data_IF_454903830075
#
_entry.id   IF_454903830075
#
_cell.length_a   1.000
_cell.length_b   1.000
_cell.length_c   1.000
_cell.angle_alpha   90.00
_cell.angle_beta   90.00
_cell.angle_gamma   90.00
#
_symmetry.space_group_name_H-M   'P 1'
#
loop_
_entity.id
_entity.type
_entity.pdbx_description
1 polymer ?
#
# COMPACT_ATOMS: atom_id res chain seq x y z
N UNK A 1 0.78 37.27 -22.15
CA UNK A 1 0.42 36.69 -20.74
C UNK A 1 0.76 34.80 -21.15
N UNK A 2 0.14 34.34 -21.88
CA UNK A 2 1.03 32.83 -22.29
C UNK A 2 2.37 32.45 -22.19
N UNK A 3 3.32 33.32 -23.67
CA UNK A 3 4.29 33.66 -23.68
C UNK A 3 5.77 33.60 -22.15
N UNK A 4 4.88 34.66 -21.68
CA UNK A 4 5.69 34.69 -20.14
C UNK A 4 5.86 33.84 -19.02
N UNK A 5 4.59 33.04 -18.67
CA UNK A 5 4.44 31.85 -18.10
C UNK A 5 5.32 30.68 -18.63
N UNK A 6 5.67 30.59 -19.56
CA UNK A 6 6.24 29.11 -20.55
C UNK A 6 8.15 29.71 -20.52
N UNK A 7 8.43 31.26 -20.45
CA UNK A 7 10.22 31.37 -19.93
C UNK A 7 10.16 31.60 -18.58
N UNK A 8 9.01 32.05 -17.65
CA UNK A 8 8.55 31.50 -16.39
C UNK A 8 9.15 30.48 -15.65
N UNK A 9 8.50 29.62 -16.28
CA UNK A 9 8.75 28.09 -15.70
C UNK A 9 10.39 27.19 -16.37
N UNK A 10 10.72 27.73 -17.28
CA UNK A 10 11.94 27.61 -17.93
C UNK A 10 13.05 27.94 -16.99
N UNK A 11 12.91 29.33 -16.52
CA UNK A 11 13.86 30.26 -15.49
C UNK A 11 13.82 29.26 -14.23
N UNK A 12 12.49 28.58 -13.72
CA UNK A 12 12.94 27.98 -12.18
C UNK A 12 13.24 26.38 -12.74
N UNK A 13 12.61 25.76 -13.25
CA UNK A 13 14.06 24.28 -13.90
C UNK A 13 15.31 24.69 -13.84
N UNK A 14 16.02 25.69 -14.52
CA UNK A 14 17.25 26.12 -14.76
C UNK A 14 17.85 26.64 -13.19
N UNK A 15 16.64 27.22 -11.98
CA UNK A 15 17.59 27.88 -11.06
C UNK A 15 17.69 26.37 -10.22
N UNK A 16 16.60 25.30 -10.50
CA UNK A 16 16.27 24.00 -9.75
C UNK A 16 17.55 23.21 -9.97
N UNK A 17 18.58 23.61 -11.07
CA UNK A 17 19.59 22.66 -11.86
C UNK A 17 20.64 23.08 -11.25
N UNK A 18 20.99 24.11 -10.78
CA UNK A 18 22.26 25.50 -9.96
C UNK A 18 22.04 24.97 -9.34
N UNK A 19 21.22 24.27 -8.05
CA UNK A 19 21.43 24.02 -6.73
C UNK A 19 22.01 22.32 -6.27
N UNK A 20 22.85 22.13 -7.74
CA UNK A 20 23.72 20.67 -7.01
C UNK A 20 25.09 21.25 -6.69
N UNK A 21 24.90 22.03 -5.46
CA UNK A 21 26.38 22.05 -4.96
C UNK A 21 26.83 20.46 -4.75
N UNK A 22 28.27 20.45 -5.17
CA UNK A 22 28.84 18.65 -5.25
C UNK A 22 27.96 18.34 -3.31
N UNK A 23 27.81 17.98 -2.81
CA UNK A 23 27.40 17.73 -1.13
C UNK A 23 28.82 16.74 -0.90
N UNK A 24 29.45 17.36 -0.47
CA UNK A 24 30.62 16.75 0.12
C UNK A 24 30.35 16.20 1.77
N UNK A 25 29.81 15.02 1.14
CA UNK A 25 29.58 13.97 2.68
C UNK A 25 31.03 13.71 2.72
N UNK A 26 31.25 14.66 4.07
CA UNK A 26 32.28 14.31 5.01
C UNK A 26 31.85 12.46 5.47
N UNK A 27 32.98 11.71 4.74
CA UNK A 27 32.87 10.60 5.33
C UNK A 27 32.29 10.21 6.97
N UNK A 28 31.67 10.94 7.61
CA UNK A 28 31.46 10.65 9.14
C UNK A 28 31.29 8.89 8.86
N UNK A 29 32.45 8.34 9.63
CA UNK A 29 32.46 6.77 9.88
C UNK A 29 31.15 6.70 10.09
N UNK A 30 30.28 5.71 9.25
CA UNK A 30 29.18 5.54 9.37
C UNK A 30 29.08 4.27 10.83
N UNK A 31 28.79 5.09 12.21
CA UNK A 31 28.19 4.21 12.97
C UNK A 31 27.95 2.66 13.00
N UNK A 32 27.89 1.65 12.87
CA UNK A 32 28.10 0.27 12.12
C UNK A 32 26.63 0.17 13.20
N UNK A 33 25.28 0.48 11.87
CA UNK A 33 23.96 0.68 12.53
C UNK A 33 24.14 -1.41 12.88
N UNK A 34 23.92 -1.56 14.00
CA UNK A 34 23.78 -3.00 14.48
C UNK A 34 22.15 -3.15 14.28
N UNK A 35 21.62 -3.94 13.45
CA UNK A 35 20.27 -4.41 13.59
C UNK A 35 20.03 -5.18 14.52
N UNK A 36 19.34 -4.08 14.84
CA UNK A 36 18.41 -4.97 16.32
C UNK A 36 17.38 -5.64 16.13
N UNK A 37 16.74 -6.20 15.29
CA UNK A 37 15.86 -7.51 14.60
C UNK A 37 15.82 -7.21 13.30
N UNK A 38 15.55 -9.04 13.31
CA UNK A 38 16.00 -9.46 11.88
C UNK A 38 14.25 -9.65 11.09
N UNK A 39 13.01 -8.91 11.66
CA UNK A 39 11.52 -8.93 10.92
C UNK A 39 11.36 -8.59 9.13
N UNK A 40 10.78 -9.16 8.17
CA UNK A 40 10.66 -8.96 6.90
C UNK A 40 10.28 -7.55 6.90
N UNK A 41 10.79 -7.00 5.81
CA UNK A 41 9.95 -5.99 5.16
C UNK A 41 8.91 -6.77 3.96
N UNK A 42 8.23 -5.64 3.91
CA UNK A 42 6.91 -5.78 2.73
C UNK A 42 6.51 -4.97 2.13
N UNK A 43 6.67 -4.51 0.76
CA UNK A 43 6.73 -3.28 -0.01
C UNK A 43 5.13 -3.71 -0.68
N UNK A 44 4.35 -2.85 -0.45
CA UNK A 44 3.19 -2.15 -0.66
C UNK A 44 2.36 -1.34 -1.49
N UNK A 45 2.49 -1.74 -3.12
CA UNK A 45 2.38 -0.78 -3.98
C UNK A 45 0.97 0.13 -3.67
N UNK A 46 1.03 1.12 -4.56
CA UNK A 46 -0.33 2.01 -4.61
C UNK A 46 -1.73 1.99 -5.76
N UNK A 47 -1.89 2.65 -6.16
CA UNK A 47 -2.83 2.65 -7.00
C UNK A 47 -2.20 2.44 -8.59
N UNK A 48 -2.79 1.28 -8.91
CA UNK A 48 -2.05 0.81 -10.27
C UNK A 48 -0.97 0.17 -10.08
N UNK A 49 -0.35 -0.38 -9.01
CA UNK A 49 0.66 -0.86 -8.88
C UNK A 49 0.40 -2.18 -9.05
N UNK A 50 1.84 -3.11 -8.75
CA UNK A 50 1.46 -4.65 -9.64
C UNK A 50 2.78 -5.30 -8.58
N UNK A 51 2.61 -6.53 -8.53
CA UNK A 51 3.71 -7.79 -7.80
C UNK A 51 4.85 -7.89 -9.13
N UNK A 52 5.88 -8.46 -8.73
CA UNK A 52 7.29 -8.65 -9.33
C UNK A 52 7.10 -9.70 -10.64
N UNK A 53 6.02 -10.41 -10.60
CA UNK A 53 6.01 -11.34 -11.31
C UNK A 53 4.46 -11.00 -12.53
N UNK A 54 4.49 -9.97 -12.20
CA UNK A 54 3.13 -8.39 -13.48
C UNK A 54 4.14 -8.00 -14.06
N UNK A 55 3.55 -8.16 -15.20
CA UNK A 55 4.09 -6.77 -16.36
C UNK A 55 5.25 -6.82 -16.86
N UNK A 56 5.97 -8.01 -17.46
CA UNK A 56 6.74 -8.32 -18.21
C UNK A 56 7.87 -7.88 -17.68
N UNK A 57 8.09 -8.49 -15.89
CA UNK A 57 9.56 -8.47 -15.18
C UNK A 57 9.68 -6.98 -15.20
N UNK A 58 8.93 -5.62 -15.56
CA UNK A 58 9.18 -4.82 -14.65
C UNK A 58 8.67 -4.59 -13.38
N UNK A 59 9.41 -3.99 -12.28
CA UNK A 59 9.29 -3.85 -11.03
C UNK A 59 8.67 -2.43 -10.63
N UNK A 60 7.47 -3.13 -10.06
CA UNK A 60 7.01 -1.67 -9.50
C UNK A 60 7.92 -0.86 -8.68
N UNK A 61 8.29 -1.76 -7.90
CA UNK A 61 9.62 -1.18 -7.06
C UNK A 61 11.09 -1.02 -7.44
N UNK A 62 11.20 -0.33 -8.25
CA UNK A 62 12.64 0.12 -9.02
C UNK A 62 12.85 0.22 -10.53
N UNK A 63 11.45 -0.55 -11.08
CA UNK A 63 11.85 -0.40 -12.48
C UNK A 63 12.40 -2.00 -12.85
N UNK A 64 13.62 -1.34 -13.56
CA UNK A 64 14.89 -2.40 -13.91
C UNK A 64 15.81 -2.87 -12.92
N UNK A 65 15.51 -2.29 -11.99
CA UNK A 65 16.66 -2.72 -10.54
C UNK A 65 15.37 -3.13 -9.70
N UNK A 66 15.29 -4.30 -9.47
CA UNK A 66 14.63 -4.59 -8.13
C UNK A 66 15.30 -4.36 -6.98
N UNK A 67 14.53 -3.42 -5.96
CA UNK A 67 13.95 -2.89 -4.85
C UNK A 67 14.58 -3.99 -3.98
N UNK A 68 13.67 -4.69 -4.11
CA UNK A 68 13.61 -6.29 -3.40
C UNK A 68 14.63 -7.02 -3.69
N UNK A 69 15.47 -7.19 -4.91
CA UNK A 69 16.57 -7.65 -4.76
C UNK A 69 17.57 -7.27 -4.39
N UNK A 70 17.95 -5.87 -5.02
CA UNK A 70 18.99 -5.30 -3.52
C UNK A 70 18.77 -5.38 -2.14
N UNK A 71 17.85 -5.19 -1.69
CA UNK A 71 17.60 -5.53 -0.14
C UNK A 71 17.85 -6.78 -0.01
N UNK A 72 17.74 -8.22 -0.70
CA UNK A 72 17.97 -9.37 0.01
C UNK A 72 19.17 -9.97 -0.62
N UNK A 73 20.24 -9.11 -1.30
CA UNK A 73 21.60 -9.43 -1.41
C UNK A 73 22.18 -8.73 -0.27
N UNK A 74 21.57 -7.55 0.34
CA UNK A 74 22.05 -7.33 1.76
C UNK A 74 21.47 -7.65 2.90
N UNK A 75 20.87 -8.75 2.58
CA UNK A 75 20.55 -9.80 3.60
C UNK A 75 19.13 -9.64 4.61
N UNK A 76 18.26 -8.66 3.81
CA UNK A 76 17.19 -8.13 4.38
C UNK A 76 16.04 -9.27 3.50
N UNK A 77 14.66 -9.96 4.23
CA UNK A 77 13.99 -10.80 3.79
C UNK A 77 12.75 -10.16 2.99
N UNK A 78 12.16 -10.04 1.89
CA UNK A 78 11.85 -8.92 1.74
C UNK A 78 10.62 -9.03 0.29
N UNK A 79 9.31 -9.29 0.60
CA UNK A 79 8.33 -9.38 0.07
C UNK A 79 7.37 -8.03 -1.10
N UNK A 80 6.51 -8.37 -2.00
CA UNK A 80 6.33 -7.70 -2.37
C UNK A 80 4.96 -7.98 -2.90
N UNK A 81 3.96 -7.58 -2.45
CA UNK A 81 2.55 -8.23 -2.25
C UNK A 81 1.70 -8.26 -3.83
N UNK A 82 0.98 -8.58 -4.75
CA UNK A 82 0.13 -8.45 -5.54
C UNK A 82 -1.12 -8.62 -4.93
N UNK A 83 -2.00 -7.15 -4.82
CA UNK A 83 -3.20 -6.70 -4.53
C UNK A 83 -3.64 -5.90 -5.30
N UNK A 84 -5.35 -5.77 -5.26
CA UNK A 84 -5.79 -4.99 -6.19
C UNK A 84 -5.48 -3.15 -6.22
N UNK A 85 -4.90 -3.17 -7.51
CA UNK A 85 -4.33 -2.06 -8.38
C UNK A 85 -5.56 -1.37 -7.91
N UNK A 86 -6.81 -1.13 -7.80
CA UNK A 86 -8.00 -0.31 -8.16
C UNK A 86 -9.22 -0.84 -6.80
N UNK A 87 -8.66 -1.51 -6.13
CA UNK A 87 -9.60 -1.99 -4.84
C UNK A 87 -9.62 -0.84 -3.47
N UNK A 88 -10.88 -0.71 -2.78
CA UNK A 88 -10.57 0.12 -1.60
C UNK A 88 -9.34 -0.21 -1.03
N UNK A 89 -9.06 0.86 0.37
CA UNK A 89 -7.87 0.03 0.96
C UNK A 89 -8.54 -0.46 2.24
N UNK A 90 -9.80 -0.90 2.36
CA UNK A 90 -10.28 -2.09 3.11
C UNK A 90 -10.18 -3.39 2.72
N UNK A 91 -10.21 -3.39 1.12
CA UNK A 91 -10.01 -4.84 0.07
C UNK A 91 -8.62 -5.04 0.37
N UNK A 92 -7.78 -4.22 0.01
CA UNK A 92 -6.51 -3.79 -0.29
C UNK A 92 -5.98 -4.92 1.25
N UNK A 93 -6.46 -4.08 2.39
CA UNK A 93 -6.02 -4.91 3.59
C UNK A 93 -6.54 -6.15 3.83
N UNK A 94 -7.43 -6.45 3.23
CA UNK A 94 -7.99 -7.99 3.43
C UNK A 94 -6.74 -9.29 2.55
N UNK A 95 -7.05 -8.39 1.61
CA UNK A 95 -5.55 -9.00 0.38
C UNK A 95 -4.50 -9.30 1.20
N UNK A 96 -3.95 -8.44 1.53
CA UNK A 96 -2.68 -8.25 2.12
C UNK A 96 -2.55 -9.27 3.34
N UNK A 97 -3.49 -9.01 4.28
CA UNK A 97 -3.87 -9.55 5.46
C UNK A 97 -3.54 -11.43 4.72
N UNK A 98 -4.65 -11.85 4.20
CA UNK A 98 -4.33 -13.01 3.41
C UNK A 98 -2.99 -13.74 2.48
N UNK A 99 -2.41 -12.28 1.42
CA UNK A 99 -1.12 -12.46 1.07
C UNK A 99 -0.20 -12.95 1.87
N UNK A 100 -0.32 -12.50 3.28
CA UNK A 100 1.27 -12.18 4.44
C UNK A 100 0.64 -13.60 5.20
N UNK A 101 -0.56 -14.39 5.67
CA UNK A 101 -0.84 -15.48 6.62
C UNK A 101 -1.30 -16.86 5.46
N UNK A 102 -1.45 -16.71 4.54
CA UNK A 102 -2.08 -17.35 3.79
C UNK A 102 -3.75 -17.85 4.09
N UNK A 103 -4.37 -18.10 2.61
CA UNK A 103 -5.81 -18.47 3.18
C UNK A 103 -6.73 -17.90 1.96
N UNK A 104 -7.87 -17.92 2.37
CA UNK A 104 -9.11 -16.91 0.94
C UNK A 104 -9.25 -16.11 1.65
N UNK A 105 -8.68 -14.62 0.61
CA UNK A 105 -9.61 -13.37 1.32
C UNK A 105 -10.96 -13.14 1.86
N UNK A 106 -11.23 -12.84 2.66
CA UNK A 106 -12.41 -12.52 3.61
C UNK A 106 -12.66 -10.89 3.86
N UNK A 107 -13.34 -10.47 2.95
CA UNK A 107 -13.64 -9.05 2.94
C UNK A 107 -14.53 -8.46 4.25
N UNK A 108 -15.25 -9.42 4.63
CA UNK A 108 -15.64 -9.22 6.07
C UNK A 108 -17.39 -9.30 5.34
N UNK A 109 -18.14 -9.78 6.24
CA UNK A 109 -19.63 -10.00 6.11
C UNK A 109 -20.28 -8.63 5.96
N UNK A 110 -20.15 -7.53 6.90
CA UNK A 110 -21.08 -6.27 7.18
C UNK A 110 -20.19 -5.73 6.31
N UNK A 111 -19.17 -5.39 5.64
CA UNK A 111 -18.43 -4.56 4.64
C UNK A 111 -19.33 -5.43 3.20
N UNK A 112 -19.04 -6.47 2.88
CA UNK A 112 -19.72 -6.89 1.76
C UNK A 112 -20.70 -6.39 1.14
N UNK A 113 -21.69 -6.79 2.39
CA UNK A 113 -22.87 -6.61 2.26
C UNK A 113 -23.21 -5.36 2.05
N UNK A 114 -22.66 -4.37 2.19
CA UNK A 114 -22.95 -2.73 2.38
C UNK A 114 -22.45 -2.26 0.72
N UNK A 115 -20.86 -2.36 0.58
CA UNK A 115 -20.41 -2.35 -0.35
C UNK A 115 -21.01 -3.11 -1.43
N UNK A 116 -21.97 -3.92 -1.78
CA UNK A 116 -22.52 -5.11 -2.89
C UNK A 116 -21.50 -5.49 -3.51
N UNK A 117 -20.26 -6.29 -2.85
CA UNK A 117 -19.38 -6.88 -3.54
C UNK A 117 -19.73 -8.78 -2.92
N UNK A 118 -18.69 -9.69 -3.51
CA UNK A 118 -18.48 -10.91 -2.91
C UNK A 118 -17.45 -11.07 -1.40
N UNK A 119 -18.08 -11.49 -0.56
CA UNK A 119 -17.53 -11.67 1.05
C UNK A 119 -16.13 -12.40 0.79
N UNK A 120 -15.70 -13.84 -0.15
CA UNK A 120 -14.56 -14.43 -0.55
C UNK A 120 -13.96 -13.77 -1.69
N UNK A 121 -12.44 -13.74 -1.77
CA UNK A 121 -11.92 -13.38 -2.59
C UNK A 121 -11.08 -14.28 -2.80
N UNK A 122 -9.52 -14.44 -3.51
CA UNK A 122 -8.85 -15.50 -3.95
C UNK A 122 -8.11 -15.86 -3.17
N UNK A 123 -7.56 -16.96 -3.04
CA UNK A 123 -6.75 -17.54 -2.09
C UNK A 123 -5.41 -17.52 -2.54
N UNK A 124 -4.60 -16.99 -1.41
CA UNK A 124 -2.98 -16.89 -1.31
C UNK A 124 -2.05 -18.27 -0.62
N UNK A 125 -1.29 -18.90 -0.76
CA UNK A 125 -0.09 -19.56 -0.13
C UNK A 125 0.16 -18.85 1.02
N UNK A 126 0.21 -18.19 1.15
CA UNK A 126 1.02 -16.91 2.66
C UNK A 126 2.50 -17.13 2.41
N UNK A 127 3.18 -16.34 2.55
CA UNK A 127 4.52 -15.79 2.43
C UNK A 127 4.71 -15.99 4.10
N UNK A 128 4.48 -15.45 4.93
CA UNK A 128 4.58 -15.33 6.31
C UNK A 128 3.85 -15.77 7.36
N UNK A 129 3.58 -17.42 6.97
CA UNK A 129 2.80 -18.33 7.91
C UNK A 129 3.07 -18.47 9.18
N UNK A 130 4.40 -17.46 9.29
CA UNK A 130 4.74 -17.16 11.32
C UNK A 130 4.47 -16.00 11.86
N UNK A 131 3.98 -15.03 11.06
CA UNK A 131 3.29 -14.00 11.44
C UNK A 131 2.59 -13.73 12.53
N UNK A 132 3.08 -13.12 13.91
CA UNK A 132 1.99 -13.15 14.87
C UNK A 132 2.77 -14.35 16.07
N UNK A 133 3.01 -15.49 15.92
CA UNK A 133 3.85 -16.78 16.78
C UNK A 133 4.74 -16.02 17.48
N UNK A 134 4.55 -16.98 18.64
CA UNK A 134 6.10 -16.51 19.37
C UNK A 134 7.32 -17.59 19.01
N UNK A 135 8.40 -16.58 18.82
CA UNK A 135 9.35 -17.62 18.47
C UNK A 135 10.67 -17.10 19.82
N UNK A 136 10.93 -17.90 20.49
CA UNK A 136 11.91 -17.59 21.79
C UNK A 136 11.45 -16.69 22.50
N UNK A 137 10.22 -16.70 23.03
CA UNK A 137 9.77 -15.49 23.89
C UNK A 137 9.31 -14.14 23.02
N UNK A 138 9.28 -14.09 21.64
CA UNK A 138 9.22 -12.88 20.68
C UNK A 138 8.26 -12.99 20.26
N UNK A 139 7.22 -12.48 20.08
CA UNK A 139 6.45 -12.22 18.85
C UNK A 139 6.83 -11.91 17.42
N UNK A 140 6.96 -12.75 16.36
CA UNK A 140 7.25 -12.38 15.02
C UNK A 140 6.52 -11.52 14.51
N UNK A 141 7.43 -9.97 13.76
CA UNK A 141 6.21 -9.27 13.44
C UNK A 141 7.10 -8.60 11.93
N UNK A 142 6.25 -7.67 11.12
CA UNK A 142 6.60 -7.55 10.06
C UNK A 142 6.95 -5.72 9.70
N UNK A 143 7.91 -5.41 8.85
CA UNK A 143 7.82 -3.45 8.68
C UNK A 143 7.41 -3.73 7.24
N UNK A 144 5.88 -2.67 7.41
CA UNK A 144 5.34 -2.48 6.33
C UNK A 144 5.96 -1.15 4.97
N UNK A 145 5.93 -1.11 4.40
CA UNK A 145 6.66 -0.02 3.15
C UNK A 145 5.37 0.34 2.36
N UNK A 146 4.82 1.10 2.41
CA UNK A 146 3.57 1.78 0.97
C UNK A 146 3.73 3.00 0.67
N UNK A 147 3.91 2.43 -0.48
CA UNK A 147 3.94 3.62 -1.73
C UNK A 147 2.42 4.12 -2.07
N UNK A 148 2.31 5.78 -1.88
CA UNK A 148 1.20 5.61 -2.73
C UNK A 148 -0.10 5.77 -1.57
N UNK A 149 -1.00 5.22 -2.28
CA UNK A 149 -2.22 4.37 -1.65
C UNK A 149 -1.70 3.20 -0.73
N UNK A 150 -0.67 2.28 -1.42
CA UNK A 150 -0.08 1.64 -0.65
C UNK A 150 0.04 1.75 1.44
N UNK A 151 0.25 3.29 1.32
CA UNK A 151 0.67 3.50 2.61
C UNK A 151 -0.79 4.04 3.66
N UNK A 152 -1.59 4.10 2.77
CA UNK A 152 -3.35 4.24 4.04
C UNK A 152 -3.74 2.55 3.89
N UNK A 153 -3.25 1.93 2.93
CA UNK A 153 -3.59 0.22 3.03
C UNK A 153 -2.97 0.05 4.23
N UNK A 154 -2.17 -0.14 4.83
CA UNK A 154 -0.85 -0.61 5.75
C UNK A 154 -1.50 -0.17 7.08
N UNK A 155 -1.74 1.36 7.01
CA UNK A 155 -2.38 2.25 8.28
C UNK A 155 -3.56 1.34 8.03
N UNK A 156 -4.54 0.78 7.66
CA UNK A 156 -5.50 0.45 7.70
C UNK A 156 -5.42 -1.24 8.08
N UNK A 157 -4.54 -1.72 7.76
CA UNK A 157 -4.37 -3.14 7.95
C UNK A 157 -3.90 -2.85 9.54
N UNK A 158 -2.87 -2.17 10.06
CA UNK A 158 -2.72 -2.03 11.54
C UNK A 158 -3.78 -1.82 12.22
N UNK A 159 -4.66 -1.02 11.98
CA UNK A 159 -5.83 -0.77 12.70
C UNK A 159 -6.60 -1.90 12.46
N UNK A 160 -7.10 -2.51 11.86
CA UNK A 160 -7.66 -3.87 12.01
C UNK A 160 -7.06 -5.16 13.35
N UNK A 161 -5.82 -5.02 12.74
CA UNK A 161 -4.84 -6.59 13.26
C UNK A 161 -5.39 -5.90 15.30
N UNK A 162 -4.81 -4.52 15.66
CA UNK A 162 -5.17 -3.83 17.01
C UNK A 162 -6.23 -3.50 17.18
N UNK A 163 -7.38 -3.34 16.54
CA UNK A 163 -8.60 -2.81 17.11
C UNK A 163 -9.72 -3.73 16.75
N UNK A 164 -9.89 -4.63 15.29
CA UNK A 164 -10.65 -5.81 14.99
C UNK A 164 -11.54 -4.90 13.93
N UNK A 165 -12.96 -4.93 13.98
CA UNK A 165 -14.21 -4.29 13.34
C UNK A 165 -15.29 -4.94 14.17
N UNK A 166 -15.96 -3.50 14.84
CA UNK A 166 -17.14 -4.30 15.33
C UNK A 166 -18.23 -4.80 14.89
N UNK A 167 -18.48 -4.17 13.48
CA UNK A 167 -19.68 -4.51 12.63
C UNK A 167 -19.67 -5.95 11.91
N UNK A 168 -18.02 -6.25 11.70
CA UNK A 168 -18.16 -7.93 11.64
C UNK A 168 -17.85 -8.37 12.81
N UNK A 169 -17.85 -8.81 13.94
CA UNK A 169 -17.65 -9.30 14.95
C UNK A 169 -19.16 -9.00 14.97
N UNK A 170 -20.27 -8.65 15.42
CA UNK A 170 -21.42 -8.11 15.49
C UNK A 170 -22.36 -9.10 14.14
N UNK A 171 -21.65 -9.24 12.87
CA UNK A 171 -22.22 -9.91 12.14
C UNK A 171 -22.23 -11.12 11.37
N UNK A 172 -20.73 -11.58 11.92
CA UNK A 172 -20.12 -13.47 12.23
C UNK A 172 -19.94 -14.05 13.63
N UNK A 173 -20.12 -13.41 14.67
CA UNK A 173 -19.96 -14.08 16.44
C UNK A 173 -18.86 -14.70 15.86
N UNK A 174 -18.89 -15.82 16.38
CA UNK A 174 -17.71 -17.09 16.55
C UNK A 174 -17.11 -17.32 15.45
N UNK A 175 -17.87 -16.76 14.36
CA UNK A 175 -16.84 -17.59 12.77
C UNK A 175 -16.31 -16.22 11.96
N UNK A 176 -16.01 -14.87 13.12
CA UNK A 176 -15.19 -13.52 12.72
C UNK A 176 -14.00 -13.75 11.65
N UNK A 177 -13.21 -13.62 10.83
CA UNK A 177 -12.24 -13.85 10.76
C UNK A 177 -11.16 -13.51 11.53
N UNK A 178 -10.22 -13.48 11.59
CA UNK A 178 -9.07 -13.52 13.36
C UNK A 178 -8.54 -11.92 12.82
N UNK A 179 -8.67 -11.24 10.87
CA UNK A 179 -8.24 -9.86 10.88
C UNK A 179 -9.32 -8.87 11.76
N UNK A 180 -10.55 -9.37 11.89
CA UNK A 180 -11.52 -8.31 12.45
C UNK A 180 -11.46 -9.02 13.56
N UNK A 181 -10.93 -9.45 14.76
CA UNK A 181 -10.48 -9.84 16.07
C UNK A 181 -10.00 -8.29 16.73
N UNK A 182 -9.01 -8.00 16.49
CA UNK A 182 -8.56 -7.07 16.97
C UNK A 182 -7.28 -8.04 17.90
N UNK A 183 -6.21 -7.26 19.02
CA UNK A 183 -5.46 -7.82 19.73
C UNK A 183 -3.77 -8.44 18.56
N UNK A 184 -4.23 -8.00 17.93
CA UNK A 184 -2.47 -8.81 17.18
C UNK A 184 -1.97 -7.54 16.84
N UNK A 185 -0.53 -7.53 17.64
CA UNK A 185 0.56 -6.70 17.43
C UNK A 185 1.86 -6.96 16.65
N UNK A 186 1.29 -7.48 15.50
CA UNK A 186 2.10 -8.23 14.54
C UNK A 186 2.95 -6.95 13.85
N UNK A 187 2.75 -5.66 13.77
CA UNK A 187 3.55 -4.70 12.82
C UNK A 187 4.83 -4.36 13.82
N UNK A 188 5.56 -4.54 13.32
CA UNK A 188 6.74 -3.70 13.83
C UNK A 188 7.07 -2.08 13.65
N UNK A 189 6.50 -1.63 12.39
CA UNK A 189 6.88 -0.50 11.99
C UNK A 189 6.09 -0.01 10.82
N UNK A 190 5.98 0.93 10.21
CA UNK A 190 5.29 1.02 9.16
C UNK A 190 5.95 2.84 8.90
N UNK A 191 6.20 2.52 6.93
CA UNK A 191 6.71 3.76 6.69
C UNK A 191 6.21 3.80 5.06
N UNK A 192 5.26 5.40 4.79
CA UNK A 192 4.62 5.77 3.81
C UNK A 192 5.60 6.76 2.93
N UNK A 193 5.59 6.48 2.00
CA UNK A 193 6.51 7.34 1.13
C UNK A 193 4.89 7.88 0.00
N UNK A 194 4.84 8.93 -0.56
CA UNK A 194 4.12 9.61 -1.05
C UNK A 194 2.73 9.11 -1.35
N UNK A 195 2.33 9.09 0.22
CA UNK A 195 0.96 8.69 0.60
C UNK A 195 -0.07 10.00 0.39
N UNK A 196 -0.94 9.91 -0.39
CA UNK A 196 -1.86 11.22 0.10
C UNK A 196 -3.08 10.87 1.63
N UNK A 197 -1.93 10.79 2.43
CA UNK A 197 -2.91 10.91 3.84
C UNK A 197 -4.17 11.65 4.07
N UNK A 198 -4.02 12.74 3.71
CA UNK A 198 -5.04 13.78 3.38
C UNK A 198 -5.99 13.57 2.10
N UNK A 199 -5.83 12.73 1.26
CA UNK A 199 -6.68 12.92 -0.29
C UNK A 199 -5.37 13.15 -1.17
N UNK A 200 -6.51 13.40 -2.48
CA UNK A 200 -5.34 14.03 -3.28
C UNK A 200 -6.41 14.73 -4.06
N UNK A 201 -5.55 15.77 -4.44
CA UNK A 201 -6.73 17.01 -5.14
C UNK A 201 -7.01 16.50 -7.07
N UNK A 202 -6.24 15.23 -7.21
CA UNK A 202 -6.36 14.82 -8.19
C UNK A 202 -7.75 13.68 -8.32
N UNK A 203 -7.90 13.21 -6.96
CA UNK A 203 -9.26 12.26 -7.38
C UNK A 203 -10.33 13.78 -7.53
N UNK A 204 -10.53 14.35 -7.04
CA UNK A 204 -11.62 15.53 -6.74
C UNK A 204 -11.80 16.04 -8.35
N UNK A 205 -10.66 15.84 -9.08
CA UNK A 205 -10.88 16.66 -10.54
C UNK A 205 -11.24 15.67 -11.54
N UNK A 206 -10.64 14.38 -10.86
CA UNK A 206 -11.23 13.05 -11.91
C UNK A 206 -12.79 12.86 -11.86
N UNK A 207 -13.36 12.74 -10.74
CA UNK A 207 -14.60 13.06 -10.33
C UNK A 207 -15.59 13.88 -10.80
N UNK A 208 -14.76 15.34 -10.57
CA UNK A 208 -15.81 16.24 -11.24
C UNK A 208 -15.64 15.98 -12.96
N UNK A 209 -14.75 15.47 -13.45
CA UNK A 209 -14.97 15.19 -15.08
C UNK A 209 -15.45 14.26 -15.22
N UNK A 210 -15.78 13.06 -14.84
CA UNK A 210 -16.72 11.78 -14.80
C UNK A 210 -18.44 12.19 -14.59
N UNK A 211 -18.59 13.15 -13.43
CA UNK A 211 -19.76 13.53 -13.39
C UNK A 211 -20.18 14.41 -14.51
N UNK A 212 -19.07 15.33 -15.24
CA UNK A 212 -19.19 16.08 -16.33
C UNK A 212 -19.85 15.57 -17.61
N UNK A 213 -19.12 14.42 -17.70
CA UNK A 213 -19.30 13.47 -18.95
C UNK A 213 -20.49 13.04 -18.67
N UNK A 214 -20.81 12.22 -17.18
CA UNK A 214 -21.90 11.17 -17.17
C UNK A 214 -23.55 12.48 -17.25
N UNK A 215 -23.24 13.64 -16.74
CA UNK A 215 -24.70 14.69 -17.51
C UNK A 215 -24.61 15.05 -18.36
N UNK A 216 -23.54 15.32 -19.84
CA UNK A 216 -23.81 15.23 -20.96
C UNK A 216 -24.14 14.30 -21.58
N UNK A 217 -23.86 12.84 -21.35
CA UNK A 217 -24.33 12.11 -22.13
C UNK A 217 -25.64 11.90 -21.72
N UNK A 218 -26.15 11.97 -20.41
CA UNK A 218 -27.35 11.83 -20.16
C UNK A 218 -28.36 12.94 -20.60
N UNK A 219 -27.98 14.47 -20.89
CA UNK A 219 -28.39 15.22 -21.57
C UNK A 219 -28.61 14.84 -23.25
N UNK A 220 -27.61 14.36 -23.64
CA UNK A 220 -27.46 14.00 -25.25
C UNK A 220 -28.77 12.79 -25.34
N UNK A 221 -28.64 11.61 -24.55
CA UNK A 221 -30.06 10.65 -24.54
C UNK A 221 -31.73 11.29 -24.04
N UNK A 222 -31.20 11.99 -23.53
CA UNK A 222 -32.99 12.94 -23.32
C UNK A 222 -33.21 13.49 -23.98
N UNK A 223 -32.86 13.86 -25.17
CA UNK A 223 -32.72 14.45 -26.43
C UNK A 223 -33.34 13.67 -27.80
N UNK A 224 -33.07 12.57 -28.06
CA UNK A 224 -33.76 11.45 -28.47
C UNK A 224 -35.11 11.42 -27.95
#
# INVERSE_FOLDING_TARGET
>A
MKKLKKSFCLLLVILFSIFIAPLNLKNTSAKTLIRTNKYPIVLVHGLFGWGNDEFFGLNYWGGKNSIKKILETQGYEVYTPSIGPLSSNWDRACELYSYLIGGTVDYGQAHSSKAGHNRYGKTYKGVLKYLGKSKNGEIQKVHLIGHSMGGETIRLLAQLLEEGSKDEIQATGINTNSLFKGGQHWIESITTISTPHDGSQEDERIQKYLQDKFKSWALMLSQL
#
